data_IF_261619555202
#
_entry.id   IF_261619555202
#
_cell.length_a   1.000
_cell.length_b   1.000
_cell.length_c   1.000
_cell.angle_alpha   90.00
_cell.angle_beta   90.00
_cell.angle_gamma   90.00
#
_symmetry.space_group_name_H-M   'P 1'
#
loop_
_entity.id
_entity.type
_entity.pdbx_description
1 polymer ?
#
# COMPACT_ATOMS: atom_id res chain seq x y z
N UNK A 1 14.93 -10.21 -1.47
CA UNK A 1 14.25 -10.01 -0.44
C UNK A 1 13.66 -8.55 -0.32
N UNK A 2 12.29 -8.55 0.09
CA UNK A 2 11.70 -7.62 0.33
C UNK A 2 10.73 -7.69 1.40
N UNK A 3 10.57 -7.54 2.18
CA UNK A 3 9.03 -8.02 3.02
C UNK A 3 8.29 -6.68 2.97
N UNK A 4 7.19 -7.68 2.14
CA UNK A 4 5.79 -6.71 1.75
C UNK A 4 4.76 -6.74 2.38
N UNK A 5 5.10 -6.63 3.80
CA UNK A 5 4.46 -7.15 5.67
C UNK A 5 4.89 -6.04 6.37
N UNK A 6 4.15 -5.82 7.24
CA UNK A 6 5.19 -5.17 8.33
C UNK A 6 3.82 -5.22 9.50
N UNK A 7 4.00 -5.17 10.73
CA UNK A 7 3.62 -4.71 11.96
C UNK A 7 2.07 -3.85 11.66
N UNK A 8 0.74 -4.67 12.31
CA UNK A 8 -0.29 -3.40 12.43
C UNK A 8 0.20 -1.90 12.89
N UNK A 9 -0.43 -1.06 12.43
CA UNK A 9 0.36 -0.18 13.05
C UNK A 9 -1.54 0.85 12.85
N UNK A 10 -1.12 2.06 13.56
CA UNK A 10 -2.27 2.74 13.81
C UNK A 10 -2.23 3.85 12.68
N UNK A 11 -2.73 3.80 11.18
CA UNK A 11 -2.91 5.22 10.62
C UNK A 11 -2.58 6.15 10.55
N UNK A 12 -2.89 6.91 11.82
CA UNK A 12 -2.86 8.21 12.43
C UNK A 12 -1.56 8.93 13.15
N UNK A 13 -0.52 7.33 13.37
CA UNK A 13 0.55 7.46 14.73
C UNK A 13 1.34 6.90 12.92
N UNK A 14 2.18 8.00 12.47
CA UNK A 14 3.32 7.14 11.40
C UNK A 14 4.29 6.57 12.26
N UNK A 15 5.13 7.01 13.63
CA UNK A 15 5.67 6.26 14.30
C UNK A 15 5.81 5.96 15.35
N UNK A 16 5.68 4.79 16.38
CA UNK A 16 6.00 5.01 17.83
C UNK A 16 7.34 4.40 18.36
N UNK A 17 7.81 4.58 19.12
CA UNK A 17 9.22 4.50 19.89
C UNK A 17 9.77 2.48 19.76
N UNK A 18 8.96 2.08 19.64
CA UNK A 18 9.12 0.81 19.30
C UNK A 18 9.27 0.34 18.16
N UNK A 19 8.33 1.18 16.98
CA UNK A 19 8.94 1.62 15.44
C UNK A 19 10.26 2.02 15.22
N UNK A 20 10.76 2.41 16.07
CA UNK A 20 12.31 2.97 15.83
C UNK A 20 13.20 2.13 15.30
N UNK A 21 13.17 0.90 15.95
CA UNK A 21 14.22 -0.11 15.68
C UNK A 21 13.77 -1.15 14.74
N UNK A 22 14.68 -1.06 13.79
CA UNK A 22 14.02 -1.95 12.98
C UNK A 22 14.41 -3.51 12.48
N UNK A 23 13.56 -4.43 13.53
CA UNK A 23 13.61 -5.83 13.55
C UNK A 23 14.55 -6.69 12.61
N UNK A 24 14.32 -5.89 11.32
CA UNK A 24 14.23 -6.71 9.94
C UNK A 24 15.70 -5.97 9.37
N UNK A 25 16.67 -5.82 9.81
CA UNK A 25 17.71 -5.00 9.71
C UNK A 25 19.18 -6.39 9.80
N UNK A 26 19.06 -7.62 10.64
CA UNK A 26 19.82 -7.72 10.66
C UNK A 26 19.79 -9.24 9.59
N UNK A 27 18.17 -9.61 9.01
CA UNK A 27 17.88 -10.56 8.48
C UNK A 27 18.37 -9.90 6.63
N UNK A 28 18.16 -8.29 6.79
CA UNK A 28 18.82 -8.31 5.43
C UNK A 28 19.53 -7.60 5.74
N UNK A 29 20.87 -7.41 6.05
CA UNK A 29 22.07 -7.40 6.12
C UNK A 29 22.88 -8.66 5.88
N UNK A 30 22.30 -9.99 6.35
CA UNK A 30 23.01 -11.37 6.06
C UNK A 30 22.75 -11.56 4.84
N UNK A 31 21.55 -11.25 4.15
CA UNK A 31 21.27 -11.42 2.73
C UNK A 31 21.98 -11.10 1.80
N UNK A 32 22.29 -9.42 2.27
CA UNK A 32 23.21 -9.01 0.98
C UNK A 32 24.78 -9.32 1.30
N UNK A 33 24.87 -9.49 2.73
CA UNK A 33 26.68 -10.20 2.95
C UNK A 33 26.58 -11.54 2.15
N UNK A 34 25.90 -12.84 1.83
CA UNK A 34 25.69 -13.64 0.90
C UNK A 34 25.33 -13.65 -0.16
N UNK A 35 24.75 -12.98 -0.71
CA UNK A 35 24.13 -12.79 -2.12
C UNK A 35 24.75 -11.52 -2.71
N UNK A 36 25.77 -10.81 -2.11
CA UNK A 36 26.07 -9.39 -3.23
C UNK A 36 27.28 -9.58 -2.24
N UNK A 37 28.04 -10.17 -2.38
CA UNK A 37 29.60 -10.06 -1.90
C UNK A 37 30.41 -8.53 -2.27
N UNK A 38 30.16 -8.60 -2.85
CA UNK A 38 30.69 -6.92 -3.12
C UNK A 38 30.37 -5.76 -3.02
N UNK A 39 29.01 -5.31 -1.72
CA UNK A 39 28.46 -4.55 -1.56
C UNK A 39 28.75 -4.51 -0.02
N UNK A 40 28.44 -3.78 0.31
CA UNK A 40 28.98 -2.91 2.28
C UNK A 40 27.13 -3.30 2.62
N UNK A 41 27.22 -4.51 3.51
CA UNK A 41 25.77 -4.99 3.85
C UNK A 41 24.98 -4.45 4.68
N UNK A 42 25.96 -3.19 5.75
CA UNK A 42 25.13 -2.53 6.52
C UNK A 42 24.39 -1.21 6.02
N UNK A 43 23.34 -0.84 5.81
CA UNK A 43 22.77 0.22 4.77
C UNK A 43 22.89 1.99 5.68
N UNK A 44 22.94 2.60 4.37
CA UNK A 44 23.88 3.86 4.80
C UNK A 44 22.51 4.89 5.45
N UNK A 45 21.35 4.48 5.61
CA UNK A 45 19.89 5.32 5.64
C UNK A 45 18.44 4.05 5.43
N UNK A 46 18.05 4.07 6.58
CA UNK A 46 16.62 3.30 6.43
C UNK A 46 15.41 4.15 6.62
N UNK A 47 14.55 3.82 5.61
CA UNK A 47 12.98 4.61 5.78
C UNK A 47 12.39 3.44 5.88
N UNK A 48 11.01 4.00 6.19
CA UNK A 48 9.65 3.13 6.60
C UNK A 48 8.94 3.87 6.08
N UNK A 49 7.76 2.65 5.51
CA UNK A 49 6.78 3.02 4.54
C UNK A 49 5.38 2.31 5.15
N UNK A 50 4.44 3.29 5.07
CA UNK A 50 2.86 2.06 5.05
C UNK A 50 2.14 1.68 4.10
N UNK A 51 1.85 0.34 4.55
CA UNK A 51 1.15 -0.51 3.26
C UNK A 51 -0.60 -0.37 3.79
N UNK A 52 -0.85 0.28 2.99
CA UNK A 52 -2.79 0.60 2.93
C UNK A 52 -3.38 -0.99 2.72
N UNK A 53 -3.53 -2.08 3.12
CA UNK A 53 -3.74 -3.14 2.08
C UNK A 53 -5.36 -3.31 2.35
N UNK A 54 -5.83 -3.54 1.40
CA UNK A 54 -7.71 -3.79 1.15
C UNK A 54 -7.55 -5.68 1.96
N UNK A 55 -8.74 -6.01 2.21
CA UNK A 55 -9.15 -7.89 3.09
C UNK A 55 -8.48 -8.57 1.58
N UNK A 56 -8.60 -8.31 0.73
CA UNK A 56 -8.00 -9.24 -0.70
C UNK A 56 -6.76 -8.91 -1.02
N UNK A 57 -5.83 -7.93 -0.63
CA UNK A 57 -4.47 -6.99 -1.32
C UNK A 57 -4.77 -6.17 -2.68
N UNK A 58 -6.15 -6.59 -3.13
CA UNK A 58 -6.40 -5.55 -4.48
C UNK A 58 -6.39 -4.40 -4.51
N UNK A 59 -6.60 -3.48 -5.61
CA UNK A 59 -6.73 -2.13 -5.69
C UNK A 59 -8.17 -2.08 -5.46
N UNK A 60 -8.48 -0.71 -5.41
CA UNK A 60 -9.69 -0.29 -5.19
C UNK A 60 -9.60 0.84 -6.25
N UNK A 61 -10.10 0.78 -6.91
CA UNK A 61 -10.23 2.74 -8.16
C UNK A 61 -11.84 2.60 -8.56
N UNK A 62 -12.40 3.28 -7.86
CA UNK A 62 -13.89 3.65 -8.58
C UNK A 62 -14.42 5.10 -8.16
N UNK A 63 -15.33 5.44 -8.22
CA UNK A 63 -16.31 6.49 -8.37
C UNK A 63 -17.31 6.41 -6.79
N UNK A 64 -17.51 7.48 -6.06
CA UNK A 64 -18.63 7.73 -5.18
C UNK A 64 -19.62 7.36 -5.32
N UNK A 65 -20.66 6.33 -5.10
CA UNK A 65 -21.72 5.87 -5.75
C UNK A 65 -22.71 7.09 -5.19
N UNK A 66 -22.79 7.88 -4.99
CA UNK A 66 -23.22 8.81 -4.57
C UNK A 66 -23.07 10.30 -5.36
N UNK A 67 -21.71 10.10 -5.65
CA UNK A 67 -21.19 11.95 -6.33
C UNK A 67 -20.32 11.18 -7.23
N UNK A 68 -20.63 11.29 -8.76
CA UNK A 68 -20.13 11.41 -9.56
C UNK A 68 -19.19 11.72 -9.73
N UNK A 69 -18.94 13.06 -9.45
CA UNK A 69 -17.70 13.98 -9.97
C UNK A 69 -16.30 13.22 -8.66
N UNK A 70 -16.35 12.33 -7.56
CA UNK A 70 -15.51 12.02 -6.69
C UNK A 70 -15.05 10.88 -7.35
N UNK A 71 -13.65 10.79 -7.70
CA UNK A 71 -12.99 9.48 -7.57
C UNK A 71 -12.18 9.45 -6.46
N UNK A 72 -11.56 8.05 -6.13
CA UNK A 72 -10.85 7.50 -4.97
C UNK A 72 -10.43 6.49 -5.46
N UNK A 73 -9.04 6.10 -4.74
CA UNK A 73 -8.47 4.81 -4.78
C UNK A 73 -7.92 4.83 -3.82
N UNK A 74 -7.71 3.05 -3.29
CA UNK A 74 -7.09 3.08 -2.30
C UNK A 74 -5.92 1.33 -2.66
N UNK A 75 -4.58 1.30 -1.79
CA UNK A 75 -4.27 0.24 -1.91
C UNK A 75 -2.88 0.72 -2.99
N UNK A 76 -2.68 1.92 -3.80
CA UNK A 76 -1.95 2.44 -4.47
C UNK A 76 -0.86 2.10 -4.76
N UNK A 77 -0.28 1.57 -5.96
CA UNK A 77 0.93 1.58 -7.34
C UNK A 77 0.92 2.44 -8.30
N UNK A 78 1.18 3.23 -8.63
CA UNK A 78 1.07 3.18 -10.24
C UNK A 78 -0.02 3.34 -11.19
N UNK A 79 -1.04 4.50 -10.87
CA UNK A 79 -2.37 4.38 -11.28
C UNK A 79 -2.81 5.99 -11.98
N UNK A 80 -1.75 6.85 -12.35
CA UNK A 80 -2.29 8.40 -12.57
C UNK A 80 -2.74 8.26 -13.66
N UNK A 81 -2.93 7.48 -14.74
CA UNK A 81 -2.69 7.64 -16.02
C UNK A 81 -4.61 7.56 -16.34
N UNK A 82 -4.89 6.36 -15.56
CA UNK A 82 -6.24 6.00 -15.15
C UNK A 82 -7.30 6.47 -14.46
N UNK A 83 -6.59 6.78 -13.24
CA UNK A 83 -7.22 9.09 -12.91
C UNK A 83 -7.53 9.51 -13.65
N UNK A 84 -6.72 9.87 -14.29
CA UNK A 84 -7.05 11.10 -15.26
C UNK A 84 -8.17 10.54 -16.37
N UNK A 85 -7.78 9.72 -17.20
CA UNK A 85 -8.47 9.14 -18.18
C UNK A 85 -10.20 8.97 -17.22
N UNK A 86 -10.31 8.67 -15.99
CA UNK A 86 -11.73 8.66 -15.13
C UNK A 86 -12.31 10.07 -15.10
N UNK A 87 -11.23 10.90 -14.84
CA UNK A 87 -11.55 12.35 -14.01
C UNK A 87 -11.76 13.24 -15.23
N UNK A 88 -11.65 12.92 -16.29
CA UNK A 88 -12.04 14.08 -18.09
C UNK A 88 -13.08 13.09 -18.53
N UNK A 89 -13.62 12.31 -17.87
CA UNK A 89 -14.33 11.33 -18.89
C UNK A 89 -14.00 10.71 -19.51
N UNK A 90 -13.25 10.11 -19.91
CA UNK A 90 -12.66 9.04 -21.34
C UNK A 90 -12.78 7.75 -20.39
N UNK A 91 -13.22 6.62 -21.37
CA UNK A 91 -13.20 5.46 -21.34
C UNK A 91 -12.00 4.83 -20.62
N UNK A 92 -11.64 4.38 -19.68
CA UNK A 92 -10.57 3.87 -18.55
C UNK A 92 -10.25 2.83 -19.39
N UNK A 93 -8.50 3.05 -19.70
CA UNK A 93 -7.79 2.16 -20.53
C UNK A 93 -7.63 0.66 -20.05
N UNK A 94 -7.95 0.40 -18.82
CA UNK A 94 -7.97 -1.30 -18.05
C UNK A 94 -9.28 -1.29 -17.45
N UNK A 95 -9.58 -2.66 -17.38
CA UNK A 95 -11.00 -3.18 -16.56
C UNK A 95 -10.82 -3.28 -15.25
N UNK A 96 -12.07 -2.26 -14.91
CA UNK A 96 -12.00 -1.71 -13.53
C UNK A 96 -12.94 -2.83 -12.21
N UNK A 97 -13.45 -4.06 -13.03
CA UNK A 97 -14.03 -4.59 -12.61
C UNK A 97 -13.91 -5.76 -11.00
N UNK A 98 -12.52 -5.66 -11.05
CA UNK A 98 -11.31 -6.15 -10.13
C UNK A 98 -11.15 -5.42 -9.42
N UNK A 99 -11.07 -4.26 -9.87
CA UNK A 99 -10.81 -2.98 -8.36
C UNK A 99 -12.06 -1.84 -7.88
N UNK A 100 -13.11 -2.60 -8.76
CA UNK A 100 -14.54 -1.88 -8.10
C UNK A 100 -14.59 -1.97 -6.45
N UNK A 101 -15.11 -0.85 -5.47
CA UNK A 101 -14.99 -1.12 -4.64
C UNK A 101 -16.45 -1.92 -4.30
N UNK A 102 -17.30 -1.78 -4.84
CA UNK A 102 -18.54 -2.80 -5.15
C UNK A 102 -18.17 -4.22 -4.17
N UNK A 103 -17.19 -4.54 -5.08
CA UNK A 103 -16.36 -6.25 -4.61
C UNK A 103 -16.55 -6.49 -2.60
N UNK A 104 -16.88 -5.76 -2.48
CA UNK A 104 -16.58 -5.87 -1.35
C UNK A 104 -17.67 -5.94 -0.45
N UNK A 105 -18.76 -6.68 0.49
CA UNK A 105 -19.61 -6.35 0.85
C UNK A 105 -19.84 -5.56 2.04
N UNK A 106 -20.62 -4.39 2.31
CA UNK A 106 -20.69 -3.57 3.90
C UNK A 106 -20.62 -4.58 5.04
N UNK A 107 -19.70 -4.89 5.27
CA UNK A 107 -18.86 -5.15 6.67
C UNK A 107 -18.20 -3.86 7.31
N UNK A 108 -19.15 -3.23 7.57
CA UNK A 108 -18.86 -2.03 8.92
C UNK A 108 -18.56 -2.94 9.75
N UNK A 109 -16.98 -3.40 10.36
CA UNK A 109 -16.94 -3.74 11.57
C UNK A 109 -15.89 -2.36 12.07
N UNK A 110 -16.80 -1.59 12.90
CA UNK A 110 -16.02 -0.33 13.93
C UNK A 110 -14.56 -1.02 14.00
N UNK A 111 -13.64 -0.40 14.07
CA UNK A 111 -12.47 -0.39 14.65
C UNK A 111 -13.01 -0.28 16.25
N UNK A 112 -12.32 -1.46 16.71
CA UNK A 112 -12.51 -1.23 18.22
C UNK A 112 -11.37 0.21 18.80
N UNK A 113 -11.81 1.18 18.86
CA UNK A 113 -10.83 2.13 19.83
C UNK A 113 -9.92 1.29 21.13
#
# INVERSE_FOLDING_TARGET
ICMHDGPDLDPDIRETREQREPYYLPELTDFVRRWFPHLVPEPAVTEKCIYTLTPDRGLIVDRHPKHRNILFVCGCSVIGQLLSEMATGQPPSEDLAFMSAGRFKHGVTSAKL
#
